data_IF_803569277488
#
_entry.id   IF_803569277488
#
_cell.length_a   1.000
_cell.length_b   1.000
_cell.length_c   1.000
_cell.angle_alpha   90.00
_cell.angle_beta   90.00
_cell.angle_gamma   90.00
#
_symmetry.space_group_name_H-M   'P 1'
#
loop_
_entity.id
_entity.type
_entity.pdbx_description
1 polymer ?
#
# COMPACT_ATOMS: atom_id res chain seq x y z
N UNK A 1 -15.78 4.45 8.77
CA UNK A 1 -15.38 4.06 8.09
C UNK A 1 -14.57 4.64 7.21
N UNK A 2 -13.43 5.18 7.22
CA UNK A 2 -12.51 5.77 6.61
C UNK A 2 -12.25 4.44 5.44
N UNK A 3 -12.20 4.82 4.68
CA UNK A 3 -11.90 4.22 3.34
C UNK A 3 -10.45 4.75 3.03
N UNK A 4 -9.45 3.96 3.06
CA UNK A 4 -7.76 4.44 3.05
C UNK A 4 -7.43 3.89 1.55
N UNK A 5 -7.69 4.73 0.87
CA UNK A 5 -7.08 4.65 -0.96
C UNK A 5 -5.93 5.19 -1.18
N UNK A 6 -4.87 4.10 -1.76
CA UNK A 6 -3.82 4.38 -2.53
C UNK A 6 -3.70 4.71 -3.35
N UNK A 7 -3.04 6.08 -3.63
CA UNK A 7 -2.61 6.19 -4.97
C UNK A 7 -1.29 5.23 -5.76
N UNK A 8 -1.65 5.60 -7.08
CA UNK A 8 -0.69 4.86 -7.79
C UNK A 8 0.35 4.36 -7.37
N UNK A 9 1.23 5.68 -7.31
CA UNK A 9 2.10 5.51 -7.02
C UNK A 9 2.75 4.64 -5.44
N UNK A 10 1.74 4.94 -4.39
CA UNK A 10 1.58 4.21 -3.66
C UNK A 10 1.75 2.97 -3.64
N UNK A 11 0.46 2.45 -4.69
CA UNK A 11 0.46 0.70 -4.80
C UNK A 11 1.30 0.58 -5.80
N UNK A 12 2.63 1.55 -6.52
CA UNK A 12 3.81 0.92 -6.89
C UNK A 12 4.58 0.54 -6.19
N UNK A 13 4.99 1.51 -5.09
CA UNK A 13 6.11 1.32 -3.84
C UNK A 13 5.67 -0.30 -3.07
N UNK A 14 4.37 0.10 -3.09
CA UNK A 14 3.60 -1.74 -2.13
C UNK A 14 4.09 -2.93 -3.08
N UNK A 15 4.05 -3.07 -4.23
CA UNK A 15 4.02 -3.87 -4.72
C UNK A 15 5.56 -4.41 -5.32
N UNK A 16 6.50 -3.24 -5.40
CA UNK A 16 7.79 -3.02 -5.59
C UNK A 16 8.52 -3.46 -4.13
N UNK A 17 8.06 -3.47 -2.86
CA UNK A 17 8.02 -4.29 -1.78
C UNK A 17 7.84 -5.70 -1.48
N UNK A 18 7.02 -6.03 -2.07
CA UNK A 18 6.36 -7.40 -2.13
C UNK A 18 7.59 -7.76 -3.10
N UNK A 19 7.26 -7.54 -4.18
CA UNK A 19 8.34 -8.31 -5.51
C UNK A 19 9.69 -8.63 -4.24
N UNK A 20 10.68 -7.79 -3.52
CA UNK A 20 11.89 -7.57 -2.28
C UNK A 20 11.59 -8.54 -1.86
N UNK A 21 10.64 -8.08 -0.79
CA UNK A 21 10.56 -9.58 0.18
C UNK A 21 10.08 -10.82 -0.58
N UNK A 22 9.51 -11.38 -1.56
CA UNK A 22 9.48 -12.35 -1.92
C UNK A 22 10.69 -12.62 -2.92
N UNK A 23 11.55 -12.09 -3.19
CA UNK A 23 12.78 -12.54 -3.28
C UNK A 23 13.69 -13.01 -2.80
N UNK A 24 13.75 -11.76 -1.49
CA UNK A 24 14.66 -12.40 0.00
C UNK A 24 14.23 -13.73 0.34
N UNK A 25 12.74 -13.60 0.30
CA UNK A 25 12.49 -15.05 0.96
C UNK A 25 12.65 -16.40 0.18
N UNK A 26 12.43 -16.23 -1.35
CA UNK A 26 13.23 -17.33 -1.95
C UNK A 26 14.62 -17.86 -1.80
N UNK A 27 15.20 -16.89 -1.88
CA UNK A 27 17.08 -16.75 -1.66
C UNK A 27 17.18 -17.84 -0.39
N UNK A 28 16.40 -17.08 0.49
CA UNK A 28 16.06 -17.89 1.92
C UNK A 28 15.79 -19.34 2.25
N UNK A 29 14.44 -19.90 1.72
CA UNK A 29 13.94 -20.70 1.98
C UNK A 29 13.75 -21.38 0.61
N UNK A 30 14.44 -21.10 -0.44
CA UNK A 30 13.40 -21.62 -1.77
C UNK A 30 12.52 -20.92 -2.59
N UNK A 31 11.44 -21.19 -3.00
CA UNK A 31 10.60 -20.87 -4.02
C UNK A 31 9.31 -20.63 -3.53
N UNK A 32 8.72 -19.33 -3.42
CA UNK A 32 7.93 -18.91 -2.41
C UNK A 32 6.44 -19.03 -3.44
N UNK A 33 5.54 -19.74 -2.27
CA UNK A 33 4.05 -19.96 -2.57
C UNK A 33 3.65 -18.91 -2.73
N UNK A 34 2.37 -18.64 -3.91
CA UNK A 34 1.07 -17.83 -4.40
C UNK A 34 0.96 -17.62 -2.86
N UNK A 35 0.42 -18.25 -1.87
CA UNK A 35 0.06 -17.96 -0.24
C UNK A 35 1.01 -17.43 0.63
N UNK A 36 2.23 -17.46 0.77
CA UNK A 36 3.05 -16.63 1.07
C UNK A 36 3.63 -15.09 0.59
N UNK A 37 3.00 -15.14 -0.48
CA UNK A 37 3.56 -13.73 -1.26
C UNK A 37 2.06 -13.15 -1.03
N UNK A 38 0.77 -13.61 -0.80
CA UNK A 38 -0.40 -13.12 -0.42
C UNK A 38 -0.24 -12.30 1.08
N UNK A 39 0.27 -12.88 1.86
CA UNK A 39 0.97 -13.09 3.03
C UNK A 39 1.72 -11.58 3.08
N UNK A 40 3.02 -11.31 2.73
CA UNK A 40 3.60 -10.67 2.38
C UNK A 40 2.84 -9.38 1.87
N UNK A 41 1.97 -9.33 0.90
CA UNK A 41 1.18 -8.02 0.12
C UNK A 41 -0.26 -7.61 1.25
N UNK A 42 -0.34 -8.46 2.49
CA UNK A 42 -1.40 -7.95 3.32
C UNK A 42 -0.58 -7.60 4.24
N UNK A 43 0.65 -7.65 4.41
CA UNK A 43 1.40 -7.36 5.54
C UNK A 43 2.12 -5.60 5.11
N UNK A 44 2.56 -6.02 3.88
CA UNK A 44 3.27 -4.28 3.55
C UNK A 44 1.62 -3.29 3.22
N UNK A 45 0.99 -3.98 2.74
CA UNK A 45 -0.36 -3.22 2.58
C UNK A 45 -0.94 -2.66 4.58
N UNK A 46 -1.11 -3.39 5.19
CA UNK A 46 -1.50 -3.13 6.75
C UNK A 46 -0.46 -1.99 6.88
N UNK A 47 0.94 -2.46 7.16
CA UNK A 47 1.89 -1.36 7.86
C UNK A 47 1.86 -0.24 6.51
N UNK A 48 1.35 0.03 5.56
CA UNK A 48 1.14 1.31 4.79
C UNK A 48 -0.28 1.85 4.96
N UNK A 49 -1.23 1.11 5.54
CA UNK A 49 -2.39 1.66 6.30
C UNK A 49 -2.25 2.22 7.72
N UNK A 50 -1.46 1.47 8.26
CA UNK A 50 -1.36 2.49 9.73
C UNK A 50 0.18 3.33 9.88
N UNK A 51 0.74 3.85 8.70
CA UNK A 51 1.66 4.83 8.24
C UNK A 51 0.89 5.35 7.09
N UNK A 52 -0.77 6.28 7.12
CA UNK A 52 -0.62 6.63 6.30
C UNK A 52 0.26 7.96 5.94
N UNK A 53 0.72 8.26 4.56
CA UNK A 53 1.15 9.84 4.24
C UNK A 53 0.65 10.59 5.05
N UNK A 54 0.85 11.60 6.08
CA UNK A 54 0.20 12.64 6.79
C UNK A 54 -1.09 13.05 5.71
N UNK A 55 -1.79 12.54 5.84
CA UNK A 55 -3.08 13.44 4.67
C UNK A 55 -2.95 14.63 4.40
N UNK A 56 -1.80 15.28 3.62
CA UNK A 56 -2.14 16.89 3.13
C UNK A 56 -3.59 16.35 3.03
N UNK A 57 -3.97 17.46 3.85
CA UNK A 57 -5.61 17.51 4.05
C UNK A 57 -6.08 18.77 2.47
N UNK A 58 -5.80 17.81 1.01
CA UNK A 58 -6.47 18.38 0.01
C UNK A 58 -7.49 17.51 -0.51
N UNK A 59 -8.06 18.35 0.14
CA UNK A 59 -9.97 18.65 -1.06
C UNK A 59 -10.32 19.47 0.22
N UNK A 60 -10.53 20.54 0.68
CA UNK A 60 -11.01 21.79 0.73
C UNK A 60 -11.75 22.21 -0.62
N UNK A 61 -12.39 21.74 -1.41
CA UNK A 61 -13.06 22.19 -2.40
C UNK A 61 -14.76 22.07 -1.77
N UNK A 62 -14.46 23.42 -1.27
CA UNK A 62 -15.75 23.99 -1.40
C UNK A 62 -16.09 24.89 -1.95
N UNK A 63 -16.33 24.67 -3.32
CA UNK A 63 -16.30 25.93 -4.23
C UNK A 63 -17.29 26.90 -3.92
N UNK A 64 -17.37 28.28 -4.07
CA UNK A 64 -18.67 29.10 -3.96
C UNK A 64 -20.18 28.32 -4.54
N UNK A 65 -20.69 27.72 -3.97
CA UNK A 65 -22.32 27.40 -4.27
C UNK A 65 -22.64 28.91 -3.97
N UNK A 66 -22.70 29.52 -5.46
CA UNK A 66 -23.84 30.98 -5.21
C UNK A 66 -25.06 31.24 -4.85
N UNK A 67 -25.23 32.25 -4.22
CA UNK A 67 -26.47 33.07 -4.43
C UNK A 67 -26.15 34.23 -4.10
#
# INVERSE_FOLDING_TARGET
MSIVRFTSDQLKKIYREVDLECAELARQQGPVSAAQMNLIAARIMEAARDKPPAVTQLLSVVGPHGT
#
